data_IF_080831798228
#
_entry.id   IF_080831798228
#
_cell.length_a   1.000
_cell.length_b   1.000
_cell.length_c   1.000
_cell.angle_alpha   90.00
_cell.angle_beta   90.00
_cell.angle_gamma   90.00
#
_symmetry.space_group_name_H-M   'P 1'
#
loop_
_entity.id
_entity.type
_entity.pdbx_description
1 polymer ?
#
# COMPACT_ATOMS: atom_id res chain seq x y z
N UNK A 1 29.64 -3.31 -16.08
CA UNK A 1 29.12 -2.45 -14.95
C UNK A 1 27.98 -3.03 -14.52
N UNK A 2 27.05 -4.24 -13.84
CA UNK A 2 26.32 -4.74 -13.18
C UNK A 2 25.59 -3.45 -12.44
N UNK A 3 24.39 -2.32 -12.73
CA UNK A 3 24.21 -1.41 -12.16
C UNK A 3 23.29 -1.70 -11.16
N UNK A 4 23.65 -1.58 -9.83
CA UNK A 4 22.86 -1.97 -8.63
C UNK A 4 21.55 -0.62 -9.01
N UNK A 5 20.73 -0.95 -8.90
CA UNK A 5 19.55 -0.20 -8.94
C UNK A 5 18.79 0.09 -7.74
N UNK A 6 19.47 -0.77 -6.87
CA UNK A 6 19.16 -0.38 -5.14
C UNK A 6 19.80 0.45 -4.52
N UNK A 7 21.00 0.80 -5.38
CA UNK A 7 21.71 1.97 -4.71
C UNK A 7 20.94 3.35 -4.95
N UNK A 8 20.38 3.28 -5.80
CA UNK A 8 19.37 4.92 -5.92
C UNK A 8 18.66 5.26 -5.41
N UNK A 9 17.55 3.96 -4.47
CA UNK A 9 17.22 4.36 -3.60
C UNK A 9 17.77 4.93 -2.20
N UNK A 10 18.63 5.22 -1.95
CA UNK A 10 19.92 5.75 -1.18
C UNK A 10 19.39 6.97 -0.97
N UNK A 11 18.99 7.39 0.55
CA UNK A 11 18.94 8.86 0.97
C UNK A 11 20.17 9.68 0.76
N UNK A 12 21.61 9.11 1.02
CA UNK A 12 23.06 9.31 0.94
C UNK A 12 23.38 8.99 -0.64
N UNK A 13 22.26 8.65 -1.46
CA UNK A 13 23.34 8.48 -3.40
C UNK A 13 23.84 9.78 -3.64
N UNK A 14 24.91 9.47 -3.55
CA UNK A 14 25.56 11.03 -4.43
C UNK A 14 26.01 10.47 -5.64
N UNK A 15 25.48 11.14 -6.80
CA UNK A 15 25.05 11.13 -7.93
C UNK A 15 26.10 11.90 -8.99
N UNK A 16 26.99 12.48 -8.51
CA UNK A 16 28.14 13.17 -8.72
C UNK A 16 29.05 12.19 -8.88
N UNK A 17 29.52 11.53 -7.50
CA UNK A 17 30.88 10.62 -7.00
C UNK A 17 30.21 9.44 -8.25
N UNK A 18 28.46 9.04 -8.52
CA UNK A 18 28.88 7.71 -9.50
C UNK A 18 29.58 8.33 -10.84
N UNK A 19 28.77 9.41 -11.34
CA UNK A 19 28.76 9.78 -12.84
C UNK A 19 30.89 9.81 -12.89
N UNK A 20 31.27 10.49 -12.14
CA UNK A 20 32.64 10.62 -12.10
C UNK A 20 33.42 9.44 -11.70
N UNK A 21 33.06 7.97 -11.35
CA UNK A 21 33.63 6.79 -11.41
C UNK A 21 33.34 6.70 -12.33
N UNK A 22 31.89 6.65 -13.05
CA UNK A 22 31.66 6.01 -14.42
C UNK A 22 32.34 6.60 -15.41
N UNK A 23 33.02 7.87 -15.55
CA UNK A 23 33.94 8.79 -16.63
C UNK A 23 35.61 8.17 -16.18
N UNK A 24 35.49 7.31 -14.83
CA UNK A 24 37.17 7.05 -14.45
C UNK A 24 37.50 5.62 -14.96
N UNK A 25 36.40 4.91 -15.20
CA UNK A 25 36.46 3.48 -15.97
C UNK A 25 37.35 3.57 -17.38
N UNK A 26 37.91 4.67 -17.90
CA UNK A 26 38.60 4.30 -19.66
C UNK A 26 39.68 3.84 -19.55
N UNK A 27 40.44 2.74 -20.56
CA UNK A 27 41.64 2.04 -20.41
C UNK A 27 42.30 3.01 -20.97
N UNK A 28 43.65 3.04 -20.64
CA UNK A 28 44.56 4.30 -20.83
C UNK A 28 44.75 4.23 -22.47
N UNK A 29 44.49 2.85 -22.93
CA UNK A 29 44.74 2.85 -24.76
C UNK A 29 43.63 2.70 -25.11
N UNK A 30 42.53 3.21 -24.79
CA UNK A 30 40.88 3.37 -25.48
C UNK A 30 40.69 4.76 -25.93
N UNK A 31 40.63 5.15 -27.60
CA UNK A 31 40.49 6.31 -27.95
C UNK A 31 39.45 7.19 -27.21
N UNK A 32 39.35 8.40 -26.84
CA UNK A 32 38.85 9.28 -26.55
C UNK A 32 37.17 9.25 -26.70
N UNK A 33 37.19 9.71 -27.62
CA UNK A 33 35.74 9.50 -28.63
C UNK A 33 35.00 8.12 -28.74
N UNK A 34 35.58 7.07 -28.66
CA UNK A 34 35.59 5.71 -28.46
C UNK A 34 34.48 5.85 -27.21
N UNK A 35 35.40 5.69 -26.32
CA UNK A 35 35.13 6.23 -24.50
C UNK A 35 34.19 6.67 -24.43
N UNK A 36 33.84 7.99 -24.88
CA UNK A 36 32.56 9.21 -24.38
C UNK A 36 31.55 8.44 -24.87
N UNK A 37 31.81 8.40 -26.66
CA UNK A 37 30.40 7.84 -27.19
C UNK A 37 29.75 6.26 -26.42
N UNK A 38 30.52 5.39 -25.98
CA UNK A 38 30.18 4.12 -25.53
C UNK A 38 29.53 4.62 -24.21
N UNK A 39 30.39 5.75 -23.49
CA UNK A 39 29.81 5.80 -21.89
C UNK A 39 28.43 6.69 -22.24
N UNK A 40 28.27 7.76 -23.28
CA UNK A 40 26.90 8.25 -22.85
C UNK A 40 26.25 7.33 -23.55
N UNK A 41 26.62 6.39 -24.43
CA UNK A 41 25.08 5.27 -24.62
C UNK A 41 24.98 4.44 -23.62
N UNK A 42 25.60 4.12 -22.76
CA UNK A 42 25.83 3.29 -21.43
C UNK A 42 24.73 4.20 -20.42
N UNK A 43 25.45 5.54 -20.02
CA UNK A 43 24.56 6.51 -19.31
C UNK A 43 22.98 6.68 -20.11
N UNK A 44 22.45 6.28 -20.84
CA UNK A 44 21.55 6.69 -21.88
C UNK A 44 20.45 5.48 -21.12
N UNK A 45 21.09 4.59 -21.70
CA UNK A 45 20.37 3.10 -21.25
C UNK A 45 19.92 2.71 -19.76
N UNK A 46 20.77 3.01 -18.96
CA UNK A 46 21.28 3.27 -17.59
C UNK A 46 20.17 4.14 -16.91
N UNK A 47 20.10 5.37 -17.34
CA UNK A 47 18.68 6.25 -17.28
C UNK A 47 17.43 5.64 -17.75
N UNK A 48 17.46 5.38 -18.56
CA UNK A 48 16.32 4.43 -18.98
C UNK A 48 15.07 3.04 -18.04
N UNK A 49 16.74 2.34 -17.60
CA UNK A 49 16.06 1.90 -16.40
C UNK A 49 16.16 1.60 -15.28
N UNK A 50 16.72 3.20 -14.78
CA UNK A 50 16.00 3.24 -13.51
C UNK A 50 14.70 4.34 -13.73
N UNK A 51 14.19 5.06 -14.49
CA UNK A 51 13.33 5.51 -14.96
C UNK A 51 12.19 4.38 -15.06
N UNK A 52 12.25 3.27 -15.73
CA UNK A 52 11.30 2.37 -16.12
C UNK A 52 11.11 1.51 -14.51
N UNK A 53 12.09 1.65 -13.92
CA UNK A 53 11.96 1.06 -12.63
C UNK A 53 11.62 1.39 -11.17
N UNK A 54 11.63 2.71 -11.17
CA UNK A 54 11.12 3.81 -10.57
C UNK A 54 9.90 3.70 -10.93
N UNK A 55 9.31 3.97 -12.17
CA UNK A 55 7.62 3.75 -12.38
C UNK A 55 7.07 2.31 -12.21
N UNK A 56 7.38 1.65 -12.07
CA UNK A 56 6.90 0.07 -12.05
C UNK A 56 6.67 -0.33 -10.42
N UNK A 57 8.07 0.31 -9.29
CA UNK A 57 7.68 0.37 -8.13
C UNK A 57 6.52 1.68 -7.83
N UNK A 58 6.58 2.54 -8.34
CA UNK A 58 5.57 3.55 -7.76
C UNK A 58 4.24 2.89 -8.30
N UNK A 59 4.03 3.08 -8.94
CA UNK A 59 2.75 1.69 -10.09
C UNK A 59 2.39 0.55 -8.82
N UNK A 60 2.89 0.17 -8.41
CA UNK A 60 3.24 -1.21 -7.40
C UNK A 60 2.33 -0.69 -5.87
N UNK A 61 3.57 0.19 -5.46
CA UNK A 61 2.92 1.03 -4.21
C UNK A 61 1.52 1.58 -4.16
N UNK A 62 1.38 2.30 -5.40
CA UNK A 62 -0.08 3.17 -5.36
C UNK A 62 -0.90 1.76 -5.29
N UNK A 63 -1.15 0.73 -6.15
CA UNK A 63 -2.17 -0.17 -6.36
C UNK A 63 -1.87 -1.03 -4.79
N UNK A 64 -1.12 -1.19 -3.61
CA UNK A 64 -1.05 -1.63 -2.79
C UNK A 64 -1.58 -0.48 -1.47
N UNK A 65 -1.27 0.34 -1.67
CA UNK A 65 -1.86 2.04 -0.90
C UNK A 65 -3.52 1.51 -1.08
N UNK A 66 -3.93 1.46 -2.50
CA UNK A 66 -5.44 1.37 -2.32
C UNK A 66 -5.90 0.28 -1.88
N UNK A 67 -5.30 -1.28 -2.24
CA UNK A 67 -5.47 -2.49 -1.59
C UNK A 67 -5.69 -2.09 -0.07
N UNK A 68 -4.81 -1.72 0.46
CA UNK A 68 -4.88 -1.30 2.39
C UNK A 68 -5.90 -0.72 2.43
N UNK A 69 -6.28 0.80 1.82
CA UNK A 69 -7.47 1.24 2.09
C UNK A 69 -8.72 0.50 2.33
N UNK A 70 -8.93 -0.23 1.05
CA UNK A 70 -9.90 -1.23 0.72
C UNK A 70 -10.20 -1.72 1.93
N UNK A 71 -9.09 -2.75 2.37
CA UNK A 71 -9.42 -3.65 3.52
C UNK A 71 -9.72 -3.39 4.44
N UNK A 72 -9.11 -1.84 5.03
CA UNK A 72 -10.04 -1.31 6.10
C UNK A 72 -10.74 -0.75 6.42
N UNK A 73 -11.79 -0.46 4.89
CA UNK A 73 -13.04 0.04 4.57
C UNK A 73 -13.93 -1.24 4.65
N UNK A 74 -13.59 -2.77 4.65
CA UNK A 74 -14.38 -3.51 4.28
C UNK A 74 -14.38 -4.19 5.85
N UNK A 75 -13.38 -4.00 6.71
CA UNK A 75 -12.66 -4.26 8.35
C UNK A 75 -14.02 -3.03 8.99
N UNK A 76 -14.19 -2.34 8.70
CA UNK A 76 -14.74 -1.18 9.84
C UNK A 76 -16.54 -0.97 8.79
N UNK A 77 -16.26 -1.66 8.08
CA UNK A 77 -17.94 -1.73 7.37
C UNK A 77 -18.38 -3.18 8.23
N UNK A 78 -17.30 -4.31 8.58
CA UNK A 78 -18.15 -5.63 9.47
C UNK A 78 -17.75 -5.37 10.67
N UNK A 79 -17.24 -4.62 11.15
CA UNK A 79 -17.31 -3.76 12.89
C UNK A 79 -18.43 -3.31 12.90
N UNK A 80 -18.74 -2.34 11.86
CA UNK A 80 -20.36 -2.07 12.09
C UNK A 80 -21.55 -2.77 12.02
N UNK A 81 -21.10 -3.62 11.24
CA UNK A 81 -22.36 -4.59 11.27
C UNK A 81 -23.00 -5.65 12.59
N UNK A 82 -21.14 -5.69 13.17
CA UNK A 82 -21.19 -6.71 13.95
C UNK A 82 -21.85 -5.25 15.15
N UNK A 83 -21.39 -4.49 15.65
CA UNK A 83 -22.56 -3.94 16.73
C UNK A 83 -24.04 -3.45 16.40
N UNK A 84 -24.55 -3.46 15.09
CA UNK A 84 -25.73 -3.36 14.99
C UNK A 84 -26.37 -4.10 14.94
N UNK A 85 -26.02 -5.62 14.83
CA UNK A 85 -26.12 -6.86 14.74
C UNK A 85 -26.22 -7.67 16.54
N UNK A 86 -25.47 -7.30 17.33
CA UNK A 86 -25.35 -7.53 18.27
C UNK A 86 -25.77 -6.76 19.48
N UNK A 87 -26.05 -5.36 18.93
CA UNK A 87 -27.26 -4.54 19.43
C UNK A 87 -28.33 -4.86 19.67
N UNK A 88 -28.58 -6.26 19.25
CA UNK A 88 -30.46 -6.81 19.37
C UNK A 88 -30.32 -7.97 19.87
N UNK A 89 -29.58 -8.45 20.43
CA UNK A 89 -29.34 -9.41 21.86
C UNK A 89 -29.83 -8.98 23.11
N UNK A 90 -30.77 -8.53 23.92
CA UNK A 90 -31.50 -9.40 24.95
C UNK A 90 -32.12 -9.02 25.86
N UNK A 91 -32.38 -7.36 25.76
CA UNK A 91 -33.10 -6.27 26.25
C UNK A 91 -34.52 -5.99 26.13
N UNK A 92 -34.43 -5.42 24.84
CA UNK A 92 -36.16 -5.19 24.45
C UNK A 92 -36.82 -6.56 24.61
N UNK A 93 -36.35 -7.65 23.97
CA UNK A 93 -37.48 -8.67 23.98
C UNK A 93 -38.01 -9.39 25.39
N UNK A 94 -37.08 -9.19 26.41
CA UNK A 94 -37.20 -9.36 27.71
C UNK A 94 -38.60 -8.28 28.37
N UNK A 95 -38.35 -7.53 27.84
CA UNK A 95 -39.60 -5.97 28.37
C UNK A 95 -40.58 -6.22 27.65
N UNK A 96 -40.56 -6.60 26.63
CA UNK A 96 -42.18 -7.20 25.65
C UNK A 96 -42.70 -8.26 26.36
N UNK A 97 -42.08 -9.26 26.45
CA UNK A 97 -42.99 -10.84 27.22
C UNK A 97 -43.00 -10.28 28.04
N UNK A 98 -42.48 -9.56 29.16
CA UNK A 98 -42.97 -9.23 30.45
C UNK A 98 -44.20 -8.11 30.88
N UNK A 99 -44.43 -7.68 29.42
CA UNK A 99 -45.48 -6.55 29.97
C UNK A 99 -46.41 -7.78 28.89
N UNK A 100 -46.53 -8.24 28.58
CA UNK A 100 -47.96 -8.93 27.77
C UNK A 100 -47.91 -10.20 28.63
N UNK A 101 -47.26 -10.91 29.97
CA UNK A 101 -47.56 -11.80 30.55
C UNK A 101 -48.45 -10.99 31.77
N UNK A 102 -48.98 -9.63 31.58
CA UNK A 102 -49.37 -8.82 33.10
C UNK A 102 -50.22 -8.67 32.44
N UNK A 103 -50.73 -8.31 31.01
CA UNK A 103 -52.12 -8.15 30.48
C UNK A 103 -52.66 -9.46 30.58
N UNK A 104 -53.21 -10.78 30.96
CA UNK A 104 -53.96 -11.54 30.37
C UNK A 104 -54.58 -12.39 32.20
N UNK A 105 -54.05 -11.42 33.15
CA UNK A 105 -54.07 -12.16 34.85
C UNK A 105 -55.70 -11.28 35.24
N UNK A 106 -56.36 -10.83 34.86
CA UNK A 106 -57.31 -9.66 35.63
C UNK A 106 -58.82 -9.46 34.44
N UNK A 107 -59.35 -10.69 34.64
CA UNK A 107 -60.86 -10.84 33.99
C UNK A 107 -61.25 -12.15 33.39
N UNK A 108 -61.70 -12.58 34.94
CA UNK A 108 -62.32 -14.01 35.38
C UNK A 108 -62.59 -13.97 36.59
N UNK A 109 -63.85 -13.57 36.54
CA UNK A 109 -64.88 -13.96 38.25
C UNK A 109 -65.57 -12.72 38.87
N UNK A 110 -66.54 -12.13 39.35
CA UNK A 110 -67.34 -12.92 38.97
C UNK A 110 -68.91 -12.38 39.60
N UNK A 111 -70.04 -12.57 39.79
CA UNK A 111 -71.00 -12.05 40.82
C UNK A 111 -72.10 -11.59 39.06
#
# INVERSE_FOLDING_TARGET
>A
MMVDLGSFSDEKFDAKKWINSACQSRHPQDPLEKHLVDLEMKLQMTSEEIASSLEDQSSAALLTAERVRYVIELDNTGRRREVLLGGADGDGVREAAAASARGRHGGGGSG
#
